data_IF_191938379903
#
_entry.id   IF_191938379903
#
_cell.length_a   1.000
_cell.length_b   1.000
_cell.length_c   1.000
_cell.angle_alpha   90.00
_cell.angle_beta   90.00
_cell.angle_gamma   90.00
#
_symmetry.space_group_name_H-M   'P 1'
#
loop_
_entity.id
_entity.type
_entity.pdbx_description
1 polymer ?
#
# COMPACT_ATOMS: atom_id res chain seq x y z
N UNK A 1 -17.05 -41.55 -9.21
CA UNK A 1 -17.29 -40.01 -9.21
C UNK A 1 -15.52 -40.11 -9.40
N UNK A 2 -14.99 -39.90 -10.25
CA UNK A 2 -13.87 -39.41 -10.62
C UNK A 2 -13.01 -38.30 -10.29
N UNK A 3 -12.02 -38.23 -9.54
CA UNK A 3 -11.01 -37.09 -9.47
C UNK A 3 -10.32 -36.91 -9.85
N UNK A 4 -9.98 -36.00 -11.03
CA UNK A 4 -9.24 -36.09 -11.90
C UNK A 4 -7.51 -34.89 -11.25
N UNK A 5 -6.91 -35.69 -11.19
CA UNK A 5 -5.15 -34.96 -10.48
C UNK A 5 -5.49 -33.83 -11.67
N UNK A 6 -4.88 -32.42 -11.26
CA UNK A 6 -3.80 -31.97 -12.46
C UNK A 6 -2.43 -32.27 -11.76
N UNK A 7 -1.25 -32.54 -12.76
CA UNK A 7 -0.08 -32.41 -11.92
C UNK A 7 0.16 -30.68 -13.28
N UNK A 8 1.23 -29.71 -11.88
CA UNK A 8 1.41 -28.84 -12.66
C UNK A 8 3.05 -29.37 -12.34
N UNK A 9 3.75 -29.19 -14.07
CA UNK A 9 4.71 -29.42 -14.16
C UNK A 9 5.63 -28.41 -13.51
N UNK A 10 6.86 -28.08 -12.71
CA UNK A 10 7.69 -27.27 -12.89
C UNK A 10 9.16 -27.45 -13.50
N UNK A 11 9.43 -26.53 -14.28
CA UNK A 11 10.23 -26.77 -15.49
C UNK A 11 11.72 -25.95 -14.66
N UNK A 12 12.50 -26.30 -13.86
CA UNK A 12 13.73 -26.17 -13.11
C UNK A 12 14.73 -25.86 -14.17
N UNK A 13 14.91 -24.73 -14.34
CA UNK A 13 16.69 -23.86 -15.23
C UNK A 13 17.60 -23.91 -14.53
N UNK A 14 18.53 -24.88 -14.66
CA UNK A 14 19.89 -24.27 -14.25
C UNK A 14 20.62 -23.81 -14.97
N UNK A 15 20.82 -22.89 -14.77
CA UNK A 15 22.14 -21.58 -15.68
C UNK A 15 23.66 -21.88 -14.99
N UNK A 16 23.98 -22.49 -15.74
CA UNK A 16 25.78 -22.54 -15.69
C UNK A 16 26.32 -21.99 -15.40
N UNK A 17 27.49 -21.43 -14.64
CA UNK A 17 28.44 -20.33 -14.69
C UNK A 17 29.53 -21.11 -14.89
N UNK A 18 30.29 -21.01 -16.29
CA UNK A 18 31.28 -21.37 -16.41
C UNK A 18 32.73 -20.38 -16.00
N UNK A 19 33.66 -20.81 -14.72
CA UNK A 19 34.68 -20.02 -14.34
C UNK A 19 36.25 -20.60 -15.64
N UNK A 20 36.39 -19.05 -16.26
CA UNK A 20 37.59 -19.18 -17.11
C UNK A 20 38.77 -18.11 -16.67
N UNK A 21 39.88 -18.90 -15.98
CA UNK A 21 40.90 -18.01 -15.36
C UNK A 21 41.43 -17.32 -16.82
N UNK A 22 42.30 -16.00 -16.32
CA UNK A 22 43.39 -15.46 -17.23
C UNK A 22 44.32 -14.65 -16.37
N UNK A 23 45.59 -15.48 -16.48
CA UNK A 23 46.69 -14.87 -15.48
C UNK A 23 47.16 -13.45 -15.81
N UNK A 24 47.32 -12.12 -15.25
CA UNK A 24 47.74 -10.73 -14.86
C UNK A 24 48.51 -10.31 -16.46
N UNK A 25 48.72 -8.47 -15.85
CA UNK A 25 49.45 -8.39 -15.96
C UNK A 25 49.64 -7.04 -14.26
N UNK A 26 50.89 -6.87 -13.82
CA UNK A 26 50.87 -5.77 -13.08
C UNK A 26 50.79 -4.35 -13.56
N UNK A 27 50.35 -3.26 -12.96
CA UNK A 27 50.08 -2.34 -12.68
C UNK A 27 49.79 -1.48 -12.06
N UNK A 28 50.33 -0.49 -11.95
CA UNK A 28 50.09 0.73 -10.83
C UNK A 28 49.37 1.13 -10.43
N UNK A 29 49.54 1.43 -8.74
CA UNK A 29 48.71 1.71 -8.18
C UNK A 29 48.37 3.45 -7.72
N UNK A 30 47.76 3.66 -8.80
CA UNK A 30 46.76 5.29 -8.67
C UNK A 30 45.79 5.34 -9.08
N UNK A 31 44.88 4.91 -8.86
CA UNK A 31 43.39 5.01 -9.08
C UNK A 31 42.23 5.24 -8.57
N UNK A 32 42.81 6.61 -7.77
CA UNK A 32 41.42 6.57 -6.45
C UNK A 32 40.21 7.28 -7.62
N UNK A 33 39.64 5.64 -7.89
CA UNK A 33 37.83 5.74 -8.43
C UNK A 33 37.13 6.74 -6.99
N UNK A 34 36.94 7.62 -7.39
CA UNK A 34 35.79 8.55 -6.38
C UNK A 34 34.57 8.15 -6.75
N UNK A 35 33.79 7.12 -5.53
CA UNK A 35 32.44 6.57 -6.07
C UNK A 35 31.90 7.97 -6.70
N UNK A 36 30.93 7.70 -7.98
CA UNK A 36 30.10 8.26 -8.70
C UNK A 36 28.92 8.04 -7.33
N UNK A 37 28.73 9.43 -7.17
CA UNK A 37 27.38 9.22 -6.40
C UNK A 37 26.28 9.11 -7.45
N UNK A 38 25.73 8.06 -7.04
CA UNK A 38 24.29 7.36 -7.56
C UNK A 38 23.12 8.73 -7.56
N UNK A 39 22.95 9.36 -8.71
CA UNK A 39 21.89 10.26 -8.28
C UNK A 39 20.73 9.78 -8.21
N UNK A 40 20.36 10.02 -7.14
CA UNK A 40 18.53 10.17 -6.18
C UNK A 40 17.90 10.28 -7.34
N UNK A 41 16.79 9.33 -7.76
CA UNK A 41 16.01 9.77 -8.63
C UNK A 41 15.22 11.48 -8.77
N UNK A 42 15.22 12.15 -9.62
CA UNK A 42 14.94 13.49 -9.57
C UNK A 42 13.04 13.12 -9.11
N UNK A 43 12.54 13.51 -8.43
CA UNK A 43 11.17 14.12 -8.25
C UNK A 43 10.84 14.08 -9.71
N UNK A 44 9.57 13.44 -10.03
CA UNK A 44 8.96 13.58 -10.77
C UNK A 44 8.36 15.08 -10.82
N UNK A 45 8.12 15.81 -12.17
CA UNK A 45 7.82 17.07 -12.74
C UNK A 45 6.41 17.21 -11.34
N UNK A 46 5.99 18.12 -10.46
CA UNK A 46 4.65 17.99 -9.97
C UNK A 46 4.19 19.22 -10.97
N UNK A 47 3.26 19.19 -11.73
CA UNK A 47 2.45 20.36 -11.69
C UNK A 47 1.28 19.62 -11.53
N UNK A 48 0.54 20.77 -10.86
CA UNK A 48 -0.68 19.83 -9.46
C UNK A 48 -0.75 20.31 -8.40
N UNK A 49 -1.70 19.91 -7.95
CA UNK A 49 -1.77 20.10 -6.73
C UNK A 49 -1.93 18.62 -6.14
N UNK A 50 -1.09 18.02 -4.85
CA UNK A 50 -1.49 17.27 -4.18
C UNK A 50 -2.35 17.66 -2.46
N UNK A 51 -3.51 17.07 -2.97
CA UNK A 51 -4.74 17.49 -2.04
C UNK A 51 -4.56 16.24 -0.25
N UNK A 52 -4.71 16.76 0.53
CA UNK A 52 -4.58 15.80 1.64
C UNK A 52 -5.82 16.22 2.98
N UNK A 53 -7.11 14.88 2.70
CA UNK A 53 -8.04 15.96 3.56
C UNK A 53 -8.35 14.27 4.24
N UNK A 54 -8.08 14.95 6.10
CA UNK A 54 -8.37 14.43 7.35
C UNK A 54 -9.78 14.24 7.52
N UNK A 55 -10.70 13.43 6.83
CA UNK A 55 -11.89 12.79 7.30
C UNK A 55 -12.45 12.94 8.66
N UNK A 56 -13.78 13.97 9.35
CA UNK A 56 -13.95 13.72 10.63
C UNK A 56 -14.50 12.29 11.18
N UNK A 57 -14.36 11.73 11.89
CA UNK A 57 -14.93 10.19 11.51
C UNK A 57 -14.83 9.86 12.88
N UNK A 58 -14.84 11.13 14.11
CA UNK A 58 -14.73 10.66 15.39
C UNK A 58 -13.40 10.14 16.09
N UNK A 59 -13.76 9.14 16.78
CA UNK A 59 -12.48 8.30 17.14
C UNK A 59 -11.65 7.70 16.55
N UNK A 60 -11.40 7.78 15.13
CA UNK A 60 -11.04 6.70 14.21
C UNK A 60 -10.34 7.56 13.32
N UNK A 61 -9.74 6.94 12.40
CA UNK A 61 -8.64 7.68 11.23
C UNK A 61 -9.64 7.21 10.03
N UNK A 62 -9.52 8.45 9.19
CA UNK A 62 -9.88 8.16 7.50
C UNK A 62 -9.12 9.21 6.81
N UNK A 63 -8.33 8.90 5.87
CA UNK A 63 -7.89 9.91 5.05
C UNK A 63 -7.89 9.87 3.72
N UNK A 64 -7.86 10.61 2.99
CA UNK A 64 -8.44 10.90 1.39
C UNK A 64 -6.66 11.85 0.88
N UNK A 65 -6.64 10.74 0.21
CA UNK A 65 -5.59 12.36 -0.86
C UNK A 65 -5.39 11.95 -2.45
N UNK A 66 -5.80 13.14 -2.54
CA UNK A 66 -5.91 13.44 -4.13
C UNK A 66 -4.69 13.76 -4.74
N UNK A 67 -4.01 13.16 -5.48
CA UNK A 67 -2.91 13.53 -6.57
C UNK A 67 -3.07 14.70 -7.22
N UNK A 68 -2.11 15.26 -7.86
CA UNK A 68 -1.78 16.32 -8.79
C UNK A 68 -2.58 15.84 -10.15
N UNK A 69 -2.98 14.78 -10.60
CA UNK A 69 -3.06 14.05 -11.75
C UNK A 69 -4.74 13.72 -11.71
N UNK A 70 -5.68 13.90 -10.26
CA UNK A 70 -6.88 13.37 -10.05
C UNK A 70 -7.14 12.00 -9.61
N UNK A 71 -5.78 11.35 -9.31
CA UNK A 71 -5.86 10.06 -8.89
C UNK A 71 -6.08 9.72 -7.30
N UNK A 72 -6.64 9.01 -6.59
CA UNK A 72 -7.02 8.70 -5.21
C UNK A 72 -6.63 7.57 -4.53
N UNK A 73 -6.52 7.92 -3.31
CA UNK A 73 -5.93 7.17 -2.38
C UNK A 73 -6.88 7.57 -1.05
N UNK A 74 -7.17 6.21 -0.58
CA UNK A 74 -8.05 6.35 0.78
C UNK A 74 -7.24 5.98 1.84
N UNK A 75 -6.86 6.23 2.82
CA UNK A 75 -6.19 5.14 3.75
C UNK A 75 -7.16 5.28 5.34
N UNK A 76 -7.69 4.39 5.41
CA UNK A 76 -8.41 3.74 6.64
C UNK A 76 -9.81 4.26 6.49
N UNK A 77 -10.63 3.74 7.05
CA UNK A 77 -12.23 3.87 6.85
C UNK A 77 -13.09 3.98 8.03
N UNK A 78 -12.56 4.62 9.13
CA UNK A 78 -13.23 5.12 10.04
C UNK A 78 -14.06 3.45 10.94
N UNK A 79 -14.72 3.64 12.34
CA UNK A 79 -15.51 3.34 12.95
C UNK A 79 -15.87 2.68 12.44
N UNK A 80 -16.88 1.31 13.16
CA UNK A 80 -17.24 0.21 11.67
C UNK A 80 -18.96 0.48 12.92
N UNK A 81 -19.20 1.39 13.93
CA UNK A 81 -20.72 2.14 14.45
C UNK A 81 -21.28 2.72 13.32
N UNK A 82 -20.96 3.27 12.07
CA UNK A 82 -21.71 3.57 11.19
C UNK A 82 -21.17 3.40 9.87
N UNK A 83 -20.66 2.24 9.46
CA UNK A 83 -20.66 1.12 8.19
C UNK A 83 -19.83 1.73 7.28
N UNK A 84 -19.33 3.21 7.38
CA UNK A 84 -18.48 3.99 6.81
C UNK A 84 -19.51 4.98 5.99
N UNK A 85 -20.48 5.19 6.82
CA UNK A 85 -21.23 6.36 6.35
C UNK A 85 -21.02 7.71 5.88
N UNK A 86 -19.88 7.83 7.33
CA UNK A 86 -19.44 9.45 7.21
C UNK A 86 -18.21 9.77 6.08
N UNK A 87 -17.52 8.51 5.89
CA UNK A 87 -16.74 8.13 4.72
C UNK A 87 -17.31 8.62 3.55
N UNK A 88 -17.85 8.31 2.69
CA UNK A 88 -18.82 7.68 1.66
C UNK A 88 -19.80 9.21 1.86
N UNK A 89 -20.25 9.88 3.10
CA UNK A 89 -21.01 10.92 2.61
C UNK A 89 -20.10 12.14 2.28
N UNK A 90 -18.84 12.39 2.69
CA UNK A 90 -17.61 13.06 2.31
C UNK A 90 -17.24 12.89 0.91
N UNK A 91 -16.44 11.21 0.42
CA UNK A 91 -16.22 11.09 -1.00
C UNK A 91 -17.43 11.80 -1.76
N UNK A 92 -18.95 11.27 -1.76
CA UNK A 92 -19.06 11.63 -2.60
C UNK A 92 -19.82 13.32 -2.83
N UNK A 93 -19.78 14.05 -1.92
CA UNK A 93 -19.67 15.67 -1.78
C UNK A 93 -18.54 16.28 -2.37
N UNK A 94 -17.10 15.31 -2.65
CA UNK A 94 -16.48 16.03 -3.14
C UNK A 94 -16.24 15.50 -4.52
N UNK A 95 -17.37 14.40 -5.04
CA UNK A 95 -17.29 14.47 -6.49
C UNK A 95 -16.20 13.43 -6.72
N UNK A 96 -16.05 12.32 -5.74
CA UNK A 96 -14.33 11.14 -6.07
C UNK A 96 -15.57 10.07 -6.45
N UNK A 97 -15.38 9.69 -7.66
CA UNK A 97 -16.08 8.44 -8.27
C UNK A 97 -15.23 7.35 -8.12
N UNK A 98 -14.33 7.39 -7.56
CA UNK A 98 -13.28 5.99 -8.30
C UNK A 98 -12.44 6.24 -6.42
N UNK A 99 -12.01 5.04 -6.18
CA UNK A 99 -10.49 4.66 -5.10
C UNK A 99 -9.88 4.10 -6.02
N UNK A 100 -8.94 4.70 -6.30
CA UNK A 100 -7.52 3.80 -7.23
C UNK A 100 -7.18 2.94 -6.17
N UNK A 101 -6.76 3.82 -4.85
CA UNK A 101 -5.65 2.80 -3.63
C UNK A 101 -6.64 3.36 -2.44
N UNK A 102 -7.20 2.05 -2.13
CA UNK A 102 -7.49 1.91 -0.75
C UNK A 102 -6.85 1.15 -0.04
N UNK A 103 -5.96 2.03 0.86
CA UNK A 103 -4.83 1.38 2.04
C UNK A 103 -5.70 0.99 3.41
N UNK A 104 -4.90 0.54 3.70
CA UNK A 104 -5.68 -0.32 4.95
C UNK A 104 -4.21 -0.27 6.20
N UNK A 105 -4.46 1.05 7.16
CA UNK A 105 -3.21 0.82 7.92
C UNK A 105 -2.68 -0.38 8.56
N UNK A 106 -3.73 -1.08 9.53
CA UNK A 106 -3.85 -1.79 10.14
C UNK A 106 -5.68 -2.62 10.07
N UNK A 107 -5.62 -3.67 10.60
CA UNK A 107 -7.09 -4.58 10.92
C UNK A 107 -7.91 -4.07 12.14
N UNK A 108 -7.30 -3.21 12.82
CA UNK A 108 -8.20 -2.81 13.75
C UNK A 108 -9.44 -2.52 13.57
N UNK A 109 -10.39 -2.75 13.68
CA UNK A 109 -12.17 -2.15 13.91
C UNK A 109 -12.62 -0.58 13.98
N UNK A 110 -12.28 0.18 14.03
CA UNK A 110 -11.79 1.40 14.17
C UNK A 110 -10.92 1.87 13.05
N UNK A 111 -10.30 1.21 11.91
CA UNK A 111 -9.62 1.35 11.34
C UNK A 111 -10.36 0.99 9.28
N UNK A 112 -10.65 -0.18 9.40
CA UNK A 112 -11.33 -0.87 9.01
C UNK A 112 -12.94 -1.21 8.90
N UNK A 113 -13.64 0.07 9.62
CA UNK A 113 -15.36 -0.56 10.01
C UNK A 113 -16.07 0.03 8.94
N UNK A 114 -15.22 0.77 8.16
CA UNK A 114 -16.34 1.36 6.60
C UNK A 114 -15.94 0.30 5.28
N UNK A 115 -14.57 -0.47 5.07
CA UNK A 115 -14.40 -0.92 4.47
C UNK A 115 -15.49 -1.58 2.96
N UNK A 116 -15.58 -2.27 4.07
CA UNK A 116 -17.04 -3.65 2.98
C UNK A 116 -17.81 -2.97 2.40
N UNK A 117 -18.58 -1.46 3.30
CA UNK A 117 -19.59 -0.89 2.72
C UNK A 117 -18.95 0.80 1.36
N UNK A 118 -17.61 0.71 1.79
CA UNK A 118 -16.92 1.51 0.50
C UNK A 118 -16.51 0.48 -0.44
N UNK A 119 -16.35 -0.86 -0.46
CA UNK A 119 -15.74 -1.31 -1.70
C UNK A 119 -17.10 -2.06 -2.26
N UNK A 120 -18.16 -2.01 -1.93
CA UNK A 120 -19.63 -2.70 -1.81
C UNK A 120 -19.91 -1.39 -3.04
N UNK A 121 -20.49 0.06 -2.08
CA UNK A 121 -20.78 1.19 -3.13
C UNK A 121 -19.90 1.44 -4.26
N UNK A 122 -18.72 1.63 -4.15
CA UNK A 122 -17.88 1.84 -5.34
C UNK A 122 -17.61 0.69 -6.60
N UNK A 123 -17.77 -0.55 -6.19
CA UNK A 123 -17.73 -1.29 -7.24
C UNK A 123 -19.59 -1.22 -7.63
N UNK A 124 -20.32 -1.04 -7.09
CA UNK A 124 -21.63 -1.31 -7.58
C UNK A 124 -22.73 -0.10 -8.74
N UNK A 125 -22.30 1.32 -7.68
CA UNK A 125 -22.73 2.41 -7.85
C UNK A 125 -21.77 3.48 -8.58
N UNK A 126 -20.08 3.39 -8.44
CA UNK A 126 -19.45 4.70 -8.93
C UNK A 126 -18.09 3.60 -10.00
N UNK A 127 -16.98 4.13 -9.77
CA UNK A 127 -16.25 3.31 -11.26
C UNK A 127 -15.17 2.69 -9.98
N UNK A 128 -15.31 2.41 -9.42
CA UNK A 128 -14.63 0.34 -8.10
C UNK A 128 -13.41 1.28 -7.58
N UNK A 129 -13.08 0.23 -6.89
CA UNK A 129 -11.86 0.38 -6.13
C UNK A 129 -10.78 -0.30 -7.04
N UNK A 130 -9.38 0.29 -7.68
CA UNK A 130 -8.21 -0.25 -8.45
C UNK A 130 -7.43 -0.98 -7.45
N UNK A 131 -7.30 -1.05 -6.15
CA UNK A 131 -6.51 -2.76 -5.41
C UNK A 131 -6.34 -1.53 -4.10
N UNK A 132 -6.36 -2.99 -2.90
CA UNK A 132 -6.13 -2.90 -1.61
C UNK A 132 -4.94 -2.89 -1.57
N UNK A 133 -4.46 -2.47 -0.04
CA UNK A 133 -3.08 -2.60 0.55
C UNK A 133 -3.36 -2.84 1.89
N UNK A 134 -2.75 -3.97 2.20
CA UNK A 134 -3.67 -4.44 2.90
C UNK A 134 -1.88 -5.19 3.98
N UNK A 135 -1.53 -5.15 5.45
CA UNK A 135 -0.71 -5.20 6.78
C UNK A 135 -0.01 -7.04 6.13
N UNK A 136 -1.53 -7.67 5.55
CA UNK A 136 -1.22 -9.16 5.73
C UNK A 136 -1.92 -9.81 7.13
N UNK A 137 -1.82 -9.11 8.34
CA UNK A 137 -1.99 -9.69 9.28
C UNK A 137 -3.48 -10.06 9.83
N UNK A 138 -3.52 -11.20 9.93
CA UNK A 138 -5.93 -11.24 10.16
C UNK A 138 -5.90 -10.87 11.30
N UNK A 139 -6.94 -10.44 11.65
CA UNK A 139 -7.67 -10.23 12.17
C UNK A 139 -9.13 -11.28 12.52
N UNK A 140 -9.50 -11.78 13.39
CA UNK A 140 -10.63 -12.61 14.00
C UNK A 140 -11.91 -12.06 14.02
N UNK A 141 -12.20 -10.57 13.87
CA UNK A 141 -13.05 -9.81 14.21
C UNK A 141 -14.06 -9.79 13.38
N UNK A 142 -15.29 -9.80 13.03
CA UNK A 142 -16.18 -9.78 12.29
C UNK A 142 -16.45 -8.47 10.76
N UNK A 143 -15.89 -7.66 11.24
CA UNK A 143 -15.70 -6.18 10.40
C UNK A 143 -14.08 -7.02 9.72
N UNK A 144 -13.46 -7.73 10.48
CA UNK A 144 -11.86 -8.00 8.72
C UNK A 144 -13.02 -8.94 8.48
N UNK A 145 -13.79 -10.03 8.86
CA UNK A 145 -14.61 -10.69 7.45
C UNK A 145 -15.18 -10.53 6.55
N UNK A 146 -16.02 -9.30 6.52
CA UNK A 146 -16.77 -9.14 6.08
C UNK A 146 -16.09 -8.02 5.04
N UNK A 147 -15.18 -7.29 5.23
CA UNK A 147 -13.96 -6.93 4.61
C UNK A 147 -13.35 -7.58 3.44
N UNK A 148 -12.95 -8.50 3.79
CA UNK A 148 -12.84 -9.93 3.16
C UNK A 148 -13.57 -10.52 2.13
N UNK A 149 -14.70 -10.16 2.79
CA UNK A 149 -15.55 -10.90 2.11
C UNK A 149 -16.07 -9.90 0.92
N UNK A 150 -16.10 -8.52 0.96
CA UNK A 150 -16.29 -7.81 0.38
C UNK A 150 -14.77 -7.54 -1.05
N UNK A 151 -13.78 -7.85 -0.59
CA UNK A 151 -13.03 -8.01 -1.76
C UNK A 151 -12.98 -9.20 -2.32
N UNK A 152 -13.60 -10.77 -2.02
CA UNK A 152 -13.42 -11.91 -2.99
C UNK A 152 -14.69 -11.26 -3.86
N UNK A 153 -15.45 -11.28 -3.33
CA UNK A 153 -17.00 -10.59 -4.11
C UNK A 153 -17.16 -9.87 -5.19
N UNK A 154 -16.02 -8.88 -5.17
CA UNK A 154 -16.12 -8.12 -6.08
C UNK A 154 -14.69 -8.51 -7.00
N UNK A 155 -14.05 -9.08 -6.30
CA UNK A 155 -12.55 -9.69 -7.33
C UNK A 155 -11.65 -8.24 -7.50
N UNK A 156 -12.07 -7.64 -6.36
CA UNK A 156 -10.97 -6.33 -6.32
C UNK A 156 -9.45 -6.69 -5.34
N UNK A 157 -8.02 -6.00 -6.56
CA UNK A 157 -6.89 -7.07 -6.20
C UNK A 157 -6.65 -6.42 -4.63
N UNK A 158 -6.36 -7.34 -3.66
CA UNK A 158 -5.46 -7.17 -2.54
C UNK A 158 -4.13 -7.56 -2.87
N UNK A 159 -3.29 -6.42 -2.08
CA UNK A 159 -1.96 -6.46 -1.94
C UNK A 159 -1.45 -6.85 -0.10
N UNK A 160 -1.04 -8.03 0.24
CA UNK A 160 -0.11 -7.55 1.08
C UNK A 160 1.31 -7.06 1.06
N UNK A 161 1.07 -5.96 2.22
CA UNK A 161 2.19 -4.72 1.71
C UNK A 161 3.09 -4.52 3.04
N UNK A 162 4.56 -4.15 2.25
CA UNK A 162 5.97 -4.21 3.53
C UNK A 162 6.17 -3.28 3.37
N UNK A 163 7.75 -2.87 4.20
CA UNK A 163 8.57 -1.13 3.45
C UNK A 163 9.20 -2.20 2.69
N UNK A 164 9.28 -1.17 2.15
CA UNK A 164 10.02 -1.11 0.34
C UNK A 164 9.46 -1.54 -0.82
N UNK A 165 8.01 -1.99 -0.47
CA UNK A 165 7.32 -2.26 -1.77
C UNK A 165 6.82 -0.95 -2.31
N UNK A 166 6.32 -0.99 -3.58
CA UNK A 166 6.27 -0.11 -4.41
C UNK A 166 4.14 0.38 -4.48
N UNK A 167 3.77 1.25 -4.17
CA UNK A 167 2.53 2.02 -4.35
C UNK A 167 2.52 3.24 -5.29
N UNK A 168 2.26 3.01 -6.33
CA UNK A 168 2.21 4.05 -7.54
C UNK A 168 1.10 4.78 -7.41
N UNK A 169 1.52 6.10 -7.21
CA UNK A 169 0.72 7.39 -7.07
C UNK A 169 0.98 8.11 -8.11
N UNK A 170 0.34 8.56 -9.22
CA UNK A 170 0.77 9.15 -10.12
C UNK A 170 1.20 10.80 -9.68
N UNK A 171 2.48 11.52 -10.08
CA UNK A 171 3.19 12.62 -9.58
C UNK A 171 3.11 12.56 -8.44
N UNK A 172 3.34 11.54 -7.05
CA UNK A 172 3.82 11.70 -6.14
C UNK A 172 4.79 10.27 -6.02
N UNK A 173 5.66 10.61 -5.04
CA UNK A 173 6.81 9.66 -4.45
C UNK A 173 6.00 9.01 -3.42
N UNK A 174 5.57 7.60 -3.40
CA UNK A 174 5.41 6.81 -2.18
C UNK A 174 5.87 6.03 -1.87
N UNK A 175 6.81 6.38 -0.69
CA UNK A 175 7.53 4.84 0.76
C UNK A 175 6.60 4.68 1.22
N UNK A 176 6.39 3.17 1.17
CA UNK A 176 6.60 2.36 2.11
C UNK A 176 7.56 2.41 3.33
N UNK A 177 7.11 2.34 4.51
CA UNK A 177 7.88 2.47 5.54
C UNK A 177 7.94 1.41 6.62
N UNK A 178 6.92 0.58 6.45
CA UNK A 178 6.52 -0.03 7.41
C UNK A 178 5.11 -1.00 6.83
N UNK A 179 5.06 -2.18 7.46
CA UNK A 179 5.41 -3.10 8.52
C UNK A 179 6.68 -3.61 7.75
N UNK A 180 7.85 -3.77 8.66
CA UNK A 180 8.81 -4.71 8.08
C UNK A 180 8.50 -6.09 7.98
N UNK A 181 9.77 -7.02 7.11
CA UNK A 181 9.70 -8.27 7.40
C UNK A 181 11.08 -8.94 7.74
N UNK A 182 10.88 -9.91 8.73
CA UNK A 182 9.10 -9.80 9.53
C UNK A 182 8.93 -8.91 10.15
N UNK A 183 7.64 -9.29 10.56
CA UNK A 183 6.95 -8.30 11.82
C UNK A 183 7.45 -8.08 12.66
N UNK A 184 6.78 -6.80 13.52
CA UNK A 184 7.92 -6.84 14.77
C UNK A 184 6.75 -7.44 15.84
N UNK A 185 6.58 -7.47 17.15
CA UNK A 185 6.37 -7.79 18.31
C UNK A 185 5.50 -9.27 17.88
N UNK A 186 5.36 -10.29 16.92
CA UNK A 186 4.97 -11.47 16.88
C UNK A 186 3.79 -11.20 15.87
N UNK A 187 3.87 -10.07 15.36
CA UNK A 187 2.67 -9.41 14.37
C UNK A 187 1.33 -8.67 15.48
N UNK A 188 1.91 -8.33 16.07
CA UNK A 188 0.78 -7.10 16.87
C UNK A 188 0.36 -5.55 15.76
N UNK A 189 -0.93 -5.94 15.57
CA UNK A 189 -1.61 -4.77 14.60
C UNK A 189 -0.53 -3.48 14.57
N UNK A 190 -1.05 -2.83 15.50
CA UNK A 190 -0.54 -1.35 16.02
C UNK A 190 0.94 -1.22 15.14
N UNK A 191 1.62 -1.68 15.83
CA UNK A 191 3.36 -1.97 15.63
C UNK A 191 3.62 -2.55 14.00
N UNK A 192 2.62 -3.38 13.45
CA UNK A 192 2.82 -3.34 11.94
C UNK A 192 1.77 -2.53 11.39
N UNK A 193 0.94 -1.12 11.24
CA UNK A 193 0.51 -0.53 10.81
C UNK A 193 1.37 -0.27 9.56
N UNK A 194 0.74 -0.11 7.94
CA UNK A 194 1.57 0.13 6.80
C UNK A 194 1.80 2.10 7.31
N UNK A 195 3.09 2.29 6.96
CA UNK A 195 3.22 3.77 7.05
C UNK A 195 4.15 4.03 6.29
N UNK A 196 3.33 4.92 5.73
CA UNK A 196 3.49 5.80 4.25
C UNK A 196 3.90 7.13 4.43
N UNK A 197 4.97 7.40 3.39
CA UNK A 197 5.50 8.63 3.13
C UNK A 197 5.26 9.16 1.78
N UNK A 198 4.58 10.23 1.52
CA UNK A 198 3.70 10.93 0.16
C UNK A 198 5.29 11.87 0.01
N UNK A 199 5.93 12.20 -0.98
CA UNK A 199 6.29 13.17 -1.28
C UNK A 199 5.77 14.38 -2.53
N UNK A 200 5.97 15.05 -2.77
CA UNK A 200 5.19 16.06 -3.51
C UNK A 200 5.89 17.22 -3.99
N UNK A 201 6.79 17.68 -4.77
CA UNK A 201 7.83 18.81 -5.12
C UNK A 201 8.86 18.41 -3.44
N UNK A 202 8.96 19.27 -2.58
CA UNK A 202 9.46 19.61 -1.47
C UNK A 202 8.42 19.28 -0.37
N UNK A 203 7.18 19.27 -0.54
CA UNK A 203 6.58 18.62 0.55
C UNK A 203 6.42 17.07 0.77
N UNK A 204 6.11 17.05 2.17
CA UNK A 204 6.17 15.54 2.62
C UNK A 204 5.17 15.21 3.70
N UNK A 205 4.20 14.47 3.71
CA UNK A 205 3.54 13.73 4.51
C UNK A 205 3.76 12.90 4.93
N UNK A 206 3.48 12.03 6.41
CA UNK A 206 3.86 11.02 7.00
C UNK A 206 2.42 10.60 7.66
N UNK A 207 2.12 9.57 6.87
CA UNK A 207 0.49 8.79 7.25
C UNK A 207 0.77 7.57 8.69
N UNK A 208 0.91 7.35 9.65
CA UNK A 208 1.37 6.60 10.41
C UNK A 208 0.21 5.37 10.51
N UNK A 209 -0.60 5.33 10.49
CA UNK A 209 -2.02 4.79 10.94
C UNK A 209 -1.50 4.97 12.60
N UNK A 210 -2.11 3.32 13.66
CA UNK A 210 -1.43 3.15 14.92
C UNK A 210 -0.13 2.87 15.20
N UNK A 211 1.08 2.91 14.01
CA UNK A 211 2.43 2.62 14.32
C UNK A 211 2.98 3.08 15.71
N UNK A 212 3.43 2.79 16.67
CA UNK A 212 4.03 3.03 17.59
C UNK A 212 5.64 3.39 18.12
N UNK A 213 6.18 3.14 19.08
CA UNK A 213 7.90 3.56 19.17
C UNK A 213 8.66 2.57 18.25
N UNK A 214 8.46 1.67 17.89
CA UNK A 214 9.23 0.71 17.52
C UNK A 214 9.22 0.11 15.93
N UNK A 215 9.07 1.33 14.95
CA UNK A 215 8.84 1.70 14.22
C UNK A 215 10.03 2.27 13.41
#
# INVERSE_FOLDING_TARGET
MSRTARTVLVALVLVLAGCGGGAGPTGDPDDTSTPTATAMPTAPDADGTLEVHFINVGQSVSTLVVGPTGETMLIDTGHYNDDGAYVLTYLERRGIDRIDHLVVSHNDADHIGGNAAIIDYYEREADGVGAVYDPGIAASTRTYGRYLDAVDEHGVTLYETREGDAVRFEGVDVAVLGPPDPYLEDGARNENSIVLELTHGETRVLLTGDAEDDQ
#
